data_IF_550314152405
#
_entry.id   IF_550314152405
#
_cell.length_a   1.000
_cell.length_b   1.000
_cell.length_c   1.000
_cell.angle_alpha   90.00
_cell.angle_beta   90.00
_cell.angle_gamma   90.00
#
_symmetry.space_group_name_H-M   'P 1'
#
loop_
_entity.id
_entity.type
_entity.pdbx_description
1 polymer ?
#
# COMPACT_ATOMS: atom_id res chain seq x y z
N UNK A 1 -23.72 -8.05 13.47
CA UNK A 1 -23.15 -8.61 12.30
C UNK A 1 -23.56 -9.54 11.27
N UNK A 2 -23.64 -9.29 10.18
CA UNK A 2 -24.73 -9.28 8.82
C UNK A 2 -24.55 -11.26 8.57
N UNK A 3 -25.16 -11.99 7.97
CA UNK A 3 -25.35 -13.30 7.47
C UNK A 3 -24.39 -13.35 6.48
N UNK A 4 -23.87 -12.32 5.37
CA UNK A 4 -22.93 -12.25 4.47
C UNK A 4 -21.79 -12.34 5.34
N UNK A 5 -21.32 -11.81 6.29
CA UNK A 5 -19.91 -11.81 7.23
C UNK A 5 -19.87 -13.22 7.85
N UNK A 6 -20.60 -14.05 7.98
CA UNK A 6 -20.04 -15.28 9.00
C UNK A 6 -19.95 -15.74 7.67
N UNK A 7 -20.46 -15.85 6.49
CA UNK A 7 -20.50 -16.61 5.41
C UNK A 7 -18.68 -16.57 5.32
N UNK A 8 -18.66 -14.94 4.87
CA UNK A 8 -17.30 -14.88 4.09
C UNK A 8 -16.30 -15.40 5.16
N UNK A 9 -16.13 -15.37 6.65
CA UNK A 9 -15.59 -15.96 8.00
C UNK A 9 -15.34 -17.41 7.48
N UNK A 10 -16.68 -17.83 7.27
CA UNK A 10 -16.58 -18.88 7.14
C UNK A 10 -15.71 -19.91 6.22
N UNK A 11 -16.00 -19.42 4.83
CA UNK A 11 -15.04 -19.36 3.73
C UNK A 11 -13.83 -18.96 3.65
N UNK A 12 -13.05 -18.04 4.37
CA UNK A 12 -12.15 -18.12 4.72
C UNK A 12 -10.92 -18.82 5.57
N UNK A 13 -12.12 -19.03 6.32
CA UNK A 13 -11.63 -20.42 7.81
C UNK A 13 -10.96 -19.23 8.73
N UNK A 14 -11.70 -18.21 9.06
CA UNK A 14 -11.41 -17.19 10.11
C UNK A 14 -12.59 -17.64 10.71
N UNK A 15 -12.30 -17.11 12.23
CA UNK A 15 -13.11 -16.79 13.32
C UNK A 15 -14.23 -15.41 13.34
N UNK A 16 -15.28 -15.32 13.28
CA UNK A 16 -16.05 -14.47 12.59
C UNK A 16 -15.92 -12.98 13.67
N UNK A 17 -15.06 -13.12 14.96
CA UNK A 17 -14.96 -11.90 15.66
C UNK A 17 -13.55 -11.37 14.89
N UNK A 18 -12.47 -12.05 13.90
CA UNK A 18 -11.33 -11.61 13.38
C UNK A 18 -11.79 -10.37 12.53
N UNK A 19 -13.12 -10.33 12.21
CA UNK A 19 -13.33 -8.95 10.93
C UNK A 19 -14.21 -7.97 11.60
N UNK A 20 -14.30 -8.31 12.98
CA UNK A 20 -15.05 -7.37 14.00
C UNK A 20 -14.11 -5.57 13.96
N UNK A 21 -12.48 -5.89 13.95
CA UNK A 21 -11.83 -4.45 13.33
C UNK A 21 -11.73 -3.89 12.13
N UNK A 22 -12.84 -4.43 11.13
CA UNK A 22 -12.60 -4.59 9.51
C UNK A 22 -13.55 -2.95 9.40
N UNK A 23 -12.98 -1.79 8.61
CA UNK A 23 -13.72 -1.14 8.17
C UNK A 23 -15.23 -1.52 7.65
N UNK A 24 -15.90 -0.77 7.75
CA UNK A 24 -17.44 -0.63 7.19
C UNK A 24 -17.05 -0.92 5.68
N UNK A 25 -16.46 -0.10 5.15
CA UNK A 25 -16.22 -0.52 3.25
C UNK A 25 -15.45 -1.74 2.99
N UNK A 26 -14.61 -2.24 4.04
CA UNK A 26 -13.86 -3.82 3.86
C UNK A 26 -15.18 -5.19 3.98
N UNK A 27 -15.82 -4.64 4.87
CA UNK A 27 -17.28 -5.41 4.98
C UNK A 27 -18.10 -5.16 4.29
N UNK A 28 -18.93 -4.42 3.78
CA UNK A 28 -19.50 -4.18 2.34
C UNK A 28 -19.02 -5.16 1.09
N UNK A 29 -18.03 -5.04 1.04
CA UNK A 29 -16.92 -4.98 0.12
C UNK A 29 -17.61 -7.18 -0.20
N UNK A 30 -16.93 -7.57 1.24
CA UNK A 30 -16.94 -8.87 1.54
C UNK A 30 -18.52 -9.70 1.33
N UNK A 31 -19.72 -8.32 1.71
CA UNK A 31 -20.86 -8.92 1.62
C UNK A 31 -21.22 -9.44 0.23
N UNK A 32 -20.97 -8.01 -0.78
CA UNK A 32 -21.17 -8.00 -1.88
C UNK A 32 -20.79 -8.69 -2.73
N UNK A 33 -19.84 -9.25 -2.74
CA UNK A 33 -18.88 -10.94 -2.90
C UNK A 33 -20.02 -11.99 -2.81
N UNK A 34 -20.22 -12.53 -1.64
CA UNK A 34 -20.98 -13.18 -0.67
C UNK A 34 -22.51 -13.14 -1.53
N UNK A 35 -23.24 -12.12 -2.01
CA UNK A 35 -24.11 -12.27 -2.90
C UNK A 35 -24.56 -12.17 -4.15
N UNK A 36 -22.80 -11.58 -4.77
CA UNK A 36 -23.15 -11.77 -6.02
C UNK A 36 -22.54 -12.89 -6.49
N UNK A 37 -21.86 -13.98 -5.70
CA UNK A 37 -21.78 -15.07 -6.18
C UNK A 37 -22.80 -16.44 -5.58
N UNK A 38 -23.79 -16.01 -4.76
CA UNK A 38 -24.99 -16.71 -4.11
C UNK A 38 -24.32 -18.18 -3.44
N UNK A 39 -23.09 -17.79 -2.61
CA UNK A 39 -22.20 -18.43 -2.05
C UNK A 39 -23.34 -19.56 -1.36
N UNK A 40 -24.72 -19.47 -0.70
CA UNK A 40 -25.10 -20.37 -0.15
C UNK A 40 -25.87 -21.00 -0.93
N UNK A 41 -25.67 -20.65 -1.62
CA UNK A 41 -26.78 -21.89 -2.92
C UNK A 41 -25.35 -22.44 -3.71
N UNK A 42 -24.57 -21.75 -4.37
CA UNK A 42 -23.43 -22.37 -5.32
C UNK A 42 -22.56 -23.60 -5.20
N UNK A 43 -22.87 -24.70 -5.70
CA UNK A 43 -22.26 -25.64 -5.79
C UNK A 43 -20.93 -25.67 -6.45
N UNK A 44 -20.35 -25.39 -7.90
CA UNK A 44 -19.86 -24.93 -8.54
C UNK A 44 -18.34 -24.87 -7.75
N UNK A 45 -17.34 -25.71 -7.46
CA UNK A 45 -16.36 -24.98 -6.99
C UNK A 45 -15.16 -24.11 -7.36
N UNK A 46 -15.73 -24.00 -8.92
CA UNK A 46 -14.90 -23.09 -9.51
C UNK A 46 -14.91 -21.44 -9.03
N UNK A 47 -16.55 -21.29 -9.05
CA UNK A 47 -17.13 -20.42 -8.54
C UNK A 47 -16.73 -19.73 -7.09
N UNK A 48 -16.87 -21.19 -6.52
CA UNK A 48 -16.51 -20.75 -4.69
C UNK A 48 -15.00 -20.39 -4.66
N UNK A 49 -13.73 -21.18 -5.20
CA UNK A 49 -12.71 -20.51 -5.52
C UNK A 49 -12.55 -19.53 -6.29
N UNK A 50 -12.84 -18.66 -6.87
CA UNK A 50 -12.90 -17.39 -7.17
C UNK A 50 -13.30 -16.27 -6.29
N UNK A 51 -14.32 -16.49 -5.46
CA UNK A 51 -15.19 -15.67 -5.04
C UNK A 51 -14.31 -15.82 -3.20
N UNK A 52 -13.16 -16.79 -3.06
CA UNK A 52 -12.49 -17.18 -1.93
C UNK A 52 -11.46 -16.18 -2.21
N UNK A 53 -10.90 -15.89 -3.63
CA UNK A 53 -9.47 -15.26 -4.00
C UNK A 53 -9.89 -13.68 -3.91
N UNK A 54 -11.18 -13.28 -3.97
CA UNK A 54 -11.83 -11.66 -3.99
C UNK A 54 -11.75 -11.85 -2.52
N UNK A 55 -12.43 -12.50 -1.24
CA UNK A 55 -12.38 -12.49 -0.08
C UNK A 55 -11.02 -12.49 0.36
N UNK A 56 -10.01 -13.47 0.07
CA UNK A 56 -8.64 -13.28 0.35
C UNK A 56 -8.16 -11.83 0.29
N UNK A 57 -8.37 -10.98 -1.29
CA UNK A 57 -7.29 -10.05 -1.08
C UNK A 57 -8.34 -8.85 -0.16
N UNK A 58 -9.74 -8.82 0.19
CA UNK A 58 -10.28 -7.80 0.84
C UNK A 58 -9.50 -8.02 2.15
N UNK A 59 -9.68 -9.63 2.95
CA UNK A 59 -8.83 -9.51 3.96
C UNK A 59 -7.34 -9.33 4.36
N UNK A 60 -6.49 -9.71 3.40
CA UNK A 60 -5.11 -9.85 3.19
C UNK A 60 -4.87 -7.84 3.16
N UNK A 61 -5.65 -7.01 2.30
CA UNK A 61 -5.78 -5.73 2.56
C UNK A 61 -6.14 -4.62 3.77
N UNK A 62 -6.80 -5.25 4.02
CA UNK A 62 -7.30 -4.79 5.35
C UNK A 62 -6.68 -4.89 6.87
N UNK A 63 -6.44 -6.50 6.37
CA UNK A 63 -5.13 -7.07 8.09
C UNK A 63 -4.53 -5.92 7.16
N UNK A 64 -3.27 -5.43 6.62
CA UNK A 64 -2.41 -5.18 6.35
C UNK A 64 -2.57 -3.24 6.73
N UNK A 65 -4.10 -2.49 6.44
CA UNK A 65 -4.09 -1.48 6.88
C UNK A 65 -4.47 -1.04 8.10
N UNK A 66 -4.87 -2.33 8.62
CA UNK A 66 -5.07 -2.27 10.35
C UNK A 66 -3.82 -2.13 11.26
N UNK A 67 -2.82 -3.25 10.47
CA UNK A 67 -1.43 -3.23 10.88
C UNK A 67 -0.60 -1.63 11.09
N UNK A 68 -0.86 -0.85 9.85
CA UNK A 68 -0.30 0.44 9.62
C UNK A 68 -0.60 1.00 10.33
N UNK A 69 -2.12 1.13 11.16
CA UNK A 69 -2.59 1.69 11.94
C UNK A 69 -1.67 1.63 13.53
N UNK A 70 -1.09 0.51 13.92
CA UNK A 70 -0.09 0.21 15.13
C UNK A 70 1.26 0.74 14.52
N UNK A 71 1.78 0.70 13.30
CA UNK A 71 2.91 1.02 12.67
C UNK A 71 2.78 2.18 12.90
N UNK A 72 1.97 2.83 12.32
CA UNK A 72 2.13 4.80 12.38
C UNK A 72 2.39 5.14 14.15
N UNK A 73 1.59 4.74 14.76
CA UNK A 73 1.62 4.79 16.39
C UNK A 73 2.86 4.43 16.86
N UNK A 74 3.85 3.74 16.39
CA UNK A 74 5.47 3.29 16.85
C UNK A 74 6.50 3.94 16.20
N UNK A 75 6.06 4.44 14.84
CA UNK A 75 6.99 5.62 14.12
C UNK A 75 6.51 7.40 14.43
N UNK A 76 5.62 7.64 14.63
CA UNK A 76 5.27 8.25 15.44
C UNK A 76 4.97 9.61 14.32
N UNK A 77 5.71 11.02 14.10
CA UNK A 77 4.87 11.87 13.75
C UNK A 77 5.57 11.66 11.82
N UNK A 78 6.93 10.70 11.72
CA UNK A 78 7.16 10.93 10.35
C UNK A 78 6.38 10.33 9.34
N UNK A 79 5.44 9.33 9.61
CA UNK A 79 4.53 8.78 8.61
C UNK A 79 3.13 8.20 9.53
N UNK A 80 2.27 9.33 8.97
CA UNK A 80 0.79 8.87 9.50
C UNK A 80 -0.15 7.77 8.72
N UNK A 81 -0.78 7.00 8.79
CA UNK A 81 -1.78 6.44 8.84
C UNK A 81 -2.22 5.93 7.57
N UNK A 82 -2.61 7.35 6.86
CA UNK A 82 -3.13 7.38 5.74
C UNK A 82 -1.56 7.40 4.98
N UNK A 83 -0.60 7.98 4.78
CA UNK A 83 0.78 7.59 4.67
C UNK A 83 1.27 6.51 3.74
N UNK A 84 0.97 5.67 5.46
CA UNK A 84 1.45 4.28 5.54
C UNK A 84 0.42 3.00 4.78
N UNK A 85 -0.78 3.67 4.56
CA UNK A 85 -1.80 2.55 3.56
C UNK A 85 -1.38 3.24 2.33
N UNK A 86 -1.30 4.26 1.81
CA UNK A 86 -1.02 4.69 0.41
C UNK A 86 0.36 3.81 0.24
N UNK A 87 1.30 2.94 0.60
CA UNK A 87 1.98 1.95 0.19
C UNK A 87 1.93 0.83 -0.31
N UNK A 88 2.63 0.42 -1.26
CA UNK A 88 2.31 -1.26 -1.81
C UNK A 88 2.14 -2.04 -1.16
N UNK A 89 1.42 -3.04 -1.19
CA UNK A 89 1.44 -4.35 -0.60
C UNK A 89 2.81 -4.84 -0.20
N UNK A 90 3.47 -5.44 -1.05
CA UNK A 90 4.75 -5.35 -0.50
C UNK A 90 5.54 -5.22 0.92
N UNK A 91 5.71 -3.91 0.58
CA UNK A 91 6.25 -2.21 1.52
C UNK A 91 5.63 -2.61 2.54
N UNK A 92 3.49 -3.03 2.80
CA UNK A 92 2.69 -2.73 3.75
C UNK A 92 3.72 -4.10 4.49
N UNK A 93 3.40 -5.15 3.50
CA UNK A 93 3.63 -6.59 4.33
C UNK A 93 5.10 -6.81 4.75
N UNK A 94 6.44 -6.07 4.25
CA UNK A 94 7.59 -5.89 5.13
C UNK A 94 7.29 -5.45 6.68
N UNK A 95 6.58 -4.14 6.40
CA UNK A 95 6.61 -3.26 7.77
C UNK A 95 5.52 -4.55 8.67
N UNK A 96 4.43 -4.89 8.42
CA UNK A 96 4.02 -5.76 9.41
C UNK A 96 5.17 -6.57 10.01
N UNK A 97 5.42 -7.37 9.17
CA UNK A 97 6.44 -8.59 9.60
C UNK A 97 7.91 -7.77 10.48
N UNK A 98 8.00 -7.10 10.15
CA UNK A 98 8.95 -5.94 11.21
C UNK A 98 8.60 -5.81 12.51
N UNK A 99 7.15 -5.02 12.49
CA UNK A 99 6.66 -4.66 13.63
C UNK A 99 5.99 -6.23 14.39
N UNK A 100 5.50 -7.29 13.63
CA UNK A 100 5.39 -8.49 14.37
C UNK A 100 7.02 -8.70 15.30
N UNK A 101 7.86 -8.66 14.62
CA UNK A 101 9.04 -9.46 14.65
C UNK A 101 10.02 -8.55 16.15
N UNK A 102 9.75 -7.05 16.27
CA UNK A 102 10.65 -6.33 17.04
C UNK A 102 9.85 -4.94 17.06
N UNK A 103 8.61 -4.80 17.49
CA UNK A 103 7.91 -3.44 17.25
C UNK A 103 9.11 -2.07 18.18
N UNK A 104 10.02 -2.00 19.13
CA UNK A 104 10.39 -2.06 19.91
C UNK A 104 12.00 -1.11 18.35
N UNK A 105 11.98 -1.88 17.33
CA UNK A 105 13.18 -1.83 16.81
C UNK A 105 12.50 -0.10 15.58
N UNK A 106 12.44 0.91 16.38
CA UNK A 106 11.23 2.14 15.19
C UNK A 106 12.56 2.72 14.47
N UNK A 107 13.80 2.21 14.00
CA UNK A 107 14.61 2.49 13.48
C UNK A 107 14.25 1.75 11.74
N UNK A 108 13.91 0.49 12.12
CA UNK A 108 13.78 -0.61 11.16
C UNK A 108 12.43 -0.21 10.42
N UNK A 109 11.44 -0.02 11.42
CA UNK A 109 10.45 0.32 10.90
C UNK A 109 10.48 1.39 10.05
N UNK A 110 10.72 2.46 10.13
CA UNK A 110 11.50 3.92 9.49
C UNK A 110 11.86 3.57 8.25
N UNK A 111 13.27 2.79 8.51
CA UNK A 111 13.82 2.53 7.14
C UNK A 111 12.85 2.43 6.23
N UNK A 112 12.65 0.95 6.08
CA UNK A 112 11.08 0.25 5.63
C UNK A 112 10.09 1.33 5.13
N UNK A 113 9.52 1.79 5.85
CA UNK A 113 8.48 2.94 5.44
C UNK A 113 9.44 4.47 4.34
N UNK A 114 10.55 4.47 4.59
CA UNK A 114 10.90 5.40 4.22
C UNK A 114 11.71 5.09 2.70
N UNK A 115 11.88 4.02 2.62
CA UNK A 115 12.40 3.08 0.80
C UNK A 115 10.98 2.82 0.27
N UNK A 116 9.86 2.51 1.11
CA UNK A 116 8.95 2.36 -0.07
C UNK A 116 7.95 3.90 -0.27
N UNK A 117 8.21 4.71 0.59
CA UNK A 117 7.91 5.99 0.13
C UNK A 117 8.67 6.60 -0.88
N UNK A 118 10.12 6.69 -1.29
CA UNK A 118 10.58 7.01 -2.15
C UNK A 118 10.50 6.38 -3.59
N UNK A 119 10.57 4.65 -2.96
CA UNK A 119 9.79 4.18 -4.35
C UNK A 119 8.44 4.43 -5.20
N UNK A 120 7.40 4.47 -4.25
CA UNK A 120 6.12 5.39 -4.64
C UNK A 120 6.14 6.58 -5.24
N UNK A 121 7.25 7.21 -4.77
CA UNK A 121 7.31 8.98 -4.88
C UNK A 121 8.26 9.05 -6.50
N UNK A 122 9.11 7.59 -6.68
CA UNK A 122 9.75 7.92 -7.94
C UNK A 122 8.97 7.32 -9.19
N UNK A 123 7.82 6.93 -8.90
CA UNK A 123 7.04 6.77 -10.22
C UNK A 123 6.29 8.00 -10.53
N UNK A 124 6.61 9.04 -9.88
CA UNK A 124 5.70 10.36 -10.06
C UNK A 124 7.19 10.83 -10.71
N UNK A 125 8.40 10.93 -10.11
CA UNK A 125 10.05 11.57 -10.94
C UNK A 125 9.96 10.67 -12.22
N UNK A 126 9.55 9.38 -12.55
CA UNK A 126 9.70 9.01 -14.02
C UNK A 126 8.90 9.30 -14.93
N UNK A 127 7.38 9.70 -14.52
CA UNK A 127 6.46 10.44 -15.12
C UNK A 127 6.95 11.05 -15.60
N UNK A 128 7.78 12.48 -15.29
CA UNK A 128 8.33 14.10 -15.21
C UNK A 128 9.10 13.71 -16.21
N UNK A 129 9.93 12.83 -16.01
CA UNK A 129 11.86 12.09 -16.71
C UNK A 129 11.08 11.26 -18.22
N UNK A 130 10.11 11.16 -18.47
CA UNK A 130 9.11 10.45 -19.51
C UNK A 130 9.87 9.35 -19.68
N UNK A 131 10.32 8.43 -18.70
CA UNK A 131 11.26 7.15 -18.65
C UNK A 131 10.00 6.15 -17.51
N UNK A 132 10.48 4.88 -18.09
CA UNK A 132 9.89 3.76 -16.81
C UNK A 132 10.67 3.80 -16.04
N UNK A 133 9.42 3.61 -14.89
CA UNK A 133 9.88 3.37 -13.18
C UNK A 133 10.69 2.68 -12.81
N UNK A 134 10.85 1.47 -13.49
CA UNK A 134 11.98 0.63 -13.09
C UNK A 134 13.55 0.72 -13.34
N UNK A 135 13.43 1.80 -14.36
CA UNK A 135 14.77 2.21 -14.64
C UNK A 135 15.39 3.02 -13.11
N UNK A 136 14.83 3.57 -12.68
CA UNK A 136 14.80 4.81 -11.56
C UNK A 136 15.01 3.63 -9.75
N UNK A 137 14.45 2.35 -9.89
CA UNK A 137 14.82 1.37 -8.86
C UNK A 137 15.96 0.84 -9.26
N UNK A 138 16.77 1.00 -10.03
CA UNK A 138 18.07 -0.09 -10.28
C UNK A 138 19.42 0.64 -10.08
N UNK A 139 18.92 2.61 -10.11
CA UNK A 139 19.98 3.25 -9.06
C UNK A 139 20.41 2.97 -7.84
N UNK A 140 21.37 3.14 -7.52
CA UNK A 140 21.91 3.09 -5.99
C UNK A 140 20.82 4.11 -5.40
N UNK A 141 20.77 3.24 -3.90
CA UNK A 141 19.59 3.94 -2.98
C UNK A 141 20.26 5.56 -2.97
N UNK A 142 20.68 6.18 -3.26
CA UNK A 142 21.52 7.37 -2.62
C UNK A 142 21.09 8.04 -4.06
N UNK A 143 21.12 7.39 -5.02
CA UNK A 143 20.83 8.15 -6.24
C UNK A 143 19.04 8.36 -6.80
N UNK A 144 18.51 7.19 -5.32
CA UNK A 144 17.07 7.56 -5.61
C UNK A 144 16.42 8.29 -5.18
N UNK A 145 17.28 8.27 -3.39
CA UNK A 145 17.17 9.83 -2.31
C UNK A 145 17.27 11.06 -3.09
N UNK A 146 18.17 11.41 -4.01
CA UNK A 146 18.32 12.91 -4.35
C UNK A 146 17.27 12.91 -5.27
N UNK A 147 16.94 11.94 -6.48
CA UNK A 147 15.56 12.23 -7.39
C UNK A 147 14.57 12.62 -6.36
N UNK A 148 13.93 11.58 -5.27
CA UNK A 148 13.13 11.90 -4.45
C UNK A 148 13.10 13.34 -3.76
N UNK A 149 14.33 13.88 -3.50
CA UNK A 149 14.31 15.20 -2.21
C UNK A 149 14.76 16.06 -3.59
N UNK A 150 14.95 16.38 -4.57
CA UNK A 150 14.85 16.73 -5.69
C UNK A 150 13.17 17.01 -6.09
N UNK A 151 12.44 15.82 -6.37
CA UNK A 151 11.50 15.57 -6.79
C UNK A 151 10.24 16.98 -5.35
N UNK A 152 10.35 16.05 -4.11
CA UNK A 152 9.50 16.81 -3.46
C UNK A 152 10.06 18.21 -3.04
N UNK A 153 11.36 18.65 -3.13
CA UNK A 153 11.72 20.44 -3.09
C UNK A 153 10.86 21.04 -3.94
N UNK A 154 11.15 20.50 -5.40
CA UNK A 154 9.75 21.70 -6.36
C UNK A 154 8.41 21.51 -6.05
N UNK A 155 7.53 20.56 -5.71
CA UNK A 155 6.43 19.72 -5.56
C UNK A 155 5.28 19.71 -4.17
N UNK A 156 6.34 19.41 -2.94
CA UNK A 156 5.80 19.79 -1.67
C UNK A 156 4.89 18.49 -0.75
N UNK A 157 3.47 18.58 -1.68
CA UNK A 157 2.49 17.92 -1.54
C UNK A 157 2.16 18.08 -3.13
N UNK A 158 2.02 16.89 -3.87
CA UNK A 158 1.53 16.79 -5.62
C UNK A 158 0.32 17.79 -5.90
N UNK A 159 0.48 18.64 -6.86
CA UNK A 159 -0.74 18.86 -7.68
C UNK A 159 -0.63 18.20 -9.05
N UNK A 160 -1.04 17.65 -9.11
CA UNK A 160 -1.01 16.81 -10.46
C UNK A 160 -1.20 17.99 -12.01
N UNK A 161 -1.60 19.21 -11.71
CA UNK A 161 -1.79 20.32 -12.59
C UNK A 161 -0.39 21.33 -12.93
N UNK A 162 0.57 21.13 -11.98
CA UNK A 162 1.85 21.89 -12.21
C UNK A 162 2.96 21.09 -12.56
N UNK A 163 3.02 19.94 -12.92
CA UNK A 163 4.26 18.71 -13.07
C UNK A 163 4.98 18.87 -14.56
N UNK A 164 3.79 19.74 -15.10
CA UNK A 164 4.49 19.56 -16.72
C UNK A 164 5.28 20.86 -17.51
N UNK A 165 5.30 21.64 -16.56
CA UNK A 165 6.02 22.31 -16.81
C UNK A 165 7.41 23.18 -15.49
N UNK A 166 8.15 23.25 -14.97
CA UNK A 166 9.42 22.89 -14.53
C UNK A 166 10.91 23.19 -15.24
N UNK A 167 10.90 23.27 -16.03
CA UNK A 167 13.08 22.97 -16.89
C UNK A 167 13.80 23.36 -15.75
N UNK A 168 13.53 23.59 -14.66
CA UNK A 168 14.79 23.79 -13.34
C UNK A 168 14.74 22.00 -12.90
N UNK A 169 13.35 21.95 -12.77
CA UNK A 169 13.38 20.26 -11.86
C UNK A 169 14.19 19.15 -12.88
N UNK A 170 13.69 19.39 -14.66
CA UNK A 170 14.12 18.78 -15.35
C UNK A 170 15.41 18.76 -14.90
N UNK A 171 16.08 19.38 -15.12
CA UNK A 171 17.51 19.81 -15.81
C UNK A 171 18.33 19.28 -14.21
N UNK A 172 17.91 19.58 -13.02
CA UNK A 172 17.93 19.10 -11.95
C UNK A 172 18.36 17.88 -12.24
N UNK A 173 16.85 16.98 -12.00
CA UNK A 173 16.37 15.37 -12.45
C UNK A 173 17.79 14.76 -13.41
N UNK A 174 17.72 15.25 -14.39
CA UNK A 174 18.71 14.87 -15.60
C UNK A 174 20.36 14.77 -15.63
N UNK A 175 20.35 15.85 -14.60
CA UNK A 175 21.77 16.11 -13.76
C UNK A 175 22.01 14.84 -13.10
N UNK A 176 21.35 14.83 -12.22
CA UNK A 176 21.15 13.44 -10.98
C UNK A 176 21.61 11.87 -11.81
N UNK A 177 21.03 12.04 -12.99
CA UNK A 177 21.11 10.94 -13.59
C UNK A 177 22.22 10.60 -15.00
N UNK A 178 23.40 11.81 -15.01
CA UNK A 178 23.72 12.18 -16.13
C UNK A 178 23.27 12.02 -17.76
N UNK A 179 21.96 12.25 -17.61
CA UNK A 179 21.24 12.48 -19.04
C UNK A 179 21.11 13.73 -19.31
#
# INVERSE_FOLDING_TARGET
MNESIEIAAKLLKLPVDNLSDFSQDALNAMEAIVLMYDIQNEKNEGVIQDALRELEQIWRSETLNITMKDVSNVIGFDYSYETLCSLDEETKSHLMYAYLNDKSDVYRLFEIARKGMIRKELKNVAKVLNIPSEILYEYPEEIQENLYGIYLYHYGEFDENNAAENPELMDRLKAVLSL
#
